data_IF_704913567613
#
_entry.id   IF_704913567613
#
_cell.length_a   1.000
_cell.length_b   1.000
_cell.length_c   1.000
_cell.angle_alpha   90.00
_cell.angle_beta   90.00
_cell.angle_gamma   90.00
#
_symmetry.space_group_name_H-M   'P 1'
#
loop_
_entity.id
_entity.type
_entity.pdbx_description
1 polymer ?
#
# COMPACT_ATOMS: atom_id res chain seq x y z
N UNK A 1 70.95 -16.37 -6.72
CA UNK A 1 69.92 -16.63 -5.95
C UNK A 1 69.20 -15.29 -6.18
N UNK A 2 67.56 -15.38 -6.37
CA UNK A 2 67.15 -13.63 -6.83
C UNK A 2 67.29 -12.96 -5.83
N UNK A 3 67.58 -11.77 -6.18
CA UNK A 3 68.23 -10.44 -5.36
C UNK A 3 67.29 -10.40 -4.31
N UNK A 4 67.04 -10.00 -3.44
CA UNK A 4 66.15 -9.91 -2.09
C UNK A 4 65.52 -8.81 -2.77
N UNK A 5 65.70 -7.67 -3.32
CA UNK A 5 64.96 -6.26 -4.17
C UNK A 5 63.65 -6.63 -4.85
N UNK A 6 63.90 -7.83 -5.82
CA UNK A 6 63.15 -8.87 -6.89
C UNK A 6 61.66 -8.67 -5.89
N UNK A 7 62.07 -9.64 -4.83
CA UNK A 7 60.84 -10.28 -4.13
C UNK A 7 60.06 -9.18 -3.34
N UNK A 8 60.65 -8.26 -2.98
CA UNK A 8 60.01 -6.69 -2.19
C UNK A 8 59.12 -6.22 -2.96
N UNK A 9 59.52 -5.92 -4.55
CA UNK A 9 58.93 -5.33 -5.74
C UNK A 9 57.81 -6.11 -5.99
N UNK A 10 57.77 -6.90 -5.93
CA UNK A 10 56.62 -8.20 -6.49
C UNK A 10 55.77 -8.13 -5.27
N UNK A 11 56.10 -8.33 -4.13
CA UNK A 11 55.17 -8.11 -2.88
C UNK A 11 54.60 -6.55 -3.08
N UNK A 12 55.20 -5.19 -2.79
CA UNK A 12 54.28 -4.14 -3.01
C UNK A 12 53.63 -3.80 -4.16
N UNK A 13 53.98 -4.84 -5.42
CA UNK A 13 52.77 -4.81 -6.82
C UNK A 13 51.78 -5.43 -6.34
N UNK A 14 51.88 -6.51 -5.64
CA UNK A 14 50.65 -7.10 -5.52
C UNK A 14 49.66 -6.40 -4.27
N UNK A 15 50.17 -6.16 -3.47
CA UNK A 15 49.56 -5.17 -2.35
C UNK A 15 48.93 -3.66 -3.42
N UNK A 16 49.69 -2.84 -4.12
CA UNK A 16 48.86 -2.06 -4.70
C UNK A 16 47.43 -2.56 -5.82
N UNK A 17 47.90 -3.78 -6.53
CA UNK A 17 46.81 -4.33 -6.79
C UNK A 17 45.62 -4.83 -5.86
N UNK A 18 45.93 -5.52 -4.92
CA UNK A 18 44.76 -5.65 -3.85
C UNK A 18 43.97 -4.32 -3.47
N UNK A 19 44.73 -3.31 -2.74
CA UNK A 19 44.05 -1.65 -3.18
C UNK A 19 43.29 -1.25 -3.90
N UNK A 20 43.59 -1.42 -5.45
CA UNK A 20 43.00 -1.11 -6.33
C UNK A 20 41.66 -1.70 -6.73
N UNK A 21 41.96 -3.29 -6.65
CA UNK A 21 40.28 -4.09 -6.54
C UNK A 21 39.41 -3.58 -5.82
N UNK A 22 39.87 -3.68 -4.19
CA UNK A 22 39.18 -2.76 -3.28
C UNK A 22 38.58 -1.87 -3.69
N UNK A 23 38.98 -0.59 -4.12
CA UNK A 23 38.60 0.41 -4.51
C UNK A 23 37.02 0.41 -5.60
N UNK A 24 37.95 -0.18 -6.30
CA UNK A 24 36.94 -0.63 -7.57
C UNK A 24 36.11 -1.26 -7.26
N UNK A 25 35.76 -2.21 -6.51
CA UNK A 25 34.74 -2.95 -5.79
C UNK A 25 34.05 -2.23 -5.20
N UNK A 26 34.74 -1.36 -4.25
CA UNK A 26 33.65 -0.36 -3.57
C UNK A 26 32.79 0.34 -4.19
N UNK A 27 33.70 0.93 -5.00
CA UNK A 27 32.81 2.43 -5.49
C UNK A 27 31.52 1.41 -6.64
N UNK A 28 31.79 0.36 -7.26
CA UNK A 28 30.69 -0.49 -7.95
C UNK A 28 29.38 -1.05 -6.97
N UNK A 29 30.19 -1.61 -5.66
CA UNK A 29 28.84 -1.90 -5.15
C UNK A 29 28.36 -1.01 -4.50
N UNK A 30 28.50 0.68 -4.66
CA UNK A 30 27.93 2.07 -3.50
C UNK A 30 27.31 2.33 -4.72
N UNK A 31 27.65 1.89 -6.30
CA UNK A 31 26.55 2.76 -7.35
C UNK A 31 25.12 1.91 -7.21
N UNK A 32 25.50 0.40 -7.00
CA UNK A 32 24.37 -0.45 -7.16
C UNK A 32 23.46 -0.07 -5.89
N UNK A 33 24.15 -0.53 -5.04
CA UNK A 33 23.38 0.23 -3.41
C UNK A 33 22.79 1.23 -3.55
N UNK A 34 23.23 2.22 -4.24
CA UNK A 34 22.48 3.69 -4.57
C UNK A 34 21.38 3.34 -5.08
N UNK A 35 21.44 2.96 -6.26
CA UNK A 35 20.22 3.06 -7.32
C UNK A 35 19.21 1.93 -6.63
N UNK A 36 19.51 1.02 -5.93
CA UNK A 36 18.35 0.34 -5.42
C UNK A 36 17.46 1.29 -3.90
N UNK A 37 18.38 1.74 -3.57
CA UNK A 37 17.64 3.06 -2.48
C UNK A 37 16.85 3.86 -3.47
N UNK A 38 17.26 4.77 -4.22
CA UNK A 38 16.82 5.40 -5.38
C UNK A 38 15.55 4.88 -5.90
N UNK A 39 15.53 3.54 -6.25
CA UNK A 39 14.32 3.04 -6.63
C UNK A 39 13.47 2.80 -5.85
N UNK A 40 13.07 1.82 -4.15
CA UNK A 40 12.92 2.06 -3.30
C UNK A 40 12.37 3.23 -2.97
N UNK A 41 12.84 4.48 -2.72
CA UNK A 41 12.35 5.76 -2.26
C UNK A 41 11.14 6.23 -2.87
N UNK A 42 11.41 5.70 -4.46
CA UNK A 42 10.52 6.09 -5.85
C UNK A 42 9.25 5.56 -5.44
N UNK A 43 9.71 4.02 -5.62
CA UNK A 43 8.20 3.35 -4.96
C UNK A 43 7.69 3.58 -4.30
N UNK A 44 8.19 4.08 -3.05
CA UNK A 44 7.50 4.27 -1.29
C UNK A 44 6.56 5.82 -1.17
N UNK A 45 7.45 6.40 -2.55
CA UNK A 45 6.40 7.90 -2.55
C UNK A 45 5.47 7.46 -3.83
N UNK A 46 5.69 6.85 -4.90
CA UNK A 46 4.72 6.93 -5.27
C UNK A 46 3.43 5.94 -4.33
N UNK A 47 3.81 5.09 -3.92
CA UNK A 47 2.50 4.24 -3.00
C UNK A 47 2.51 5.30 -1.70
N UNK A 48 2.89 6.58 -0.89
CA UNK A 48 2.51 7.21 -0.18
C UNK A 48 1.69 8.15 -1.12
N UNK A 49 1.75 8.80 -2.17
CA UNK A 49 0.85 9.71 -3.07
C UNK A 49 -0.63 9.00 -3.18
N UNK A 50 -0.52 7.79 -3.51
CA UNK A 50 -1.53 7.03 -3.93
C UNK A 50 -2.55 6.72 -2.28
N UNK A 51 -1.87 6.79 -1.61
CA UNK A 51 -2.49 6.28 -0.52
C UNK A 51 -2.69 7.73 0.66
N UNK A 52 -2.10 8.36 0.39
CA UNK A 52 -2.59 9.80 0.78
C UNK A 52 -3.91 10.34 -0.29
N UNK A 53 -4.31 10.09 -1.16
CA UNK A 53 -5.46 10.01 -2.02
C UNK A 53 -6.66 9.30 -1.56
N UNK A 54 -6.22 8.21 -1.55
CA UNK A 54 -7.26 7.27 -0.75
C UNK A 54 -7.73 7.93 0.78
N UNK A 55 -6.83 8.03 1.33
CA UNK A 55 -7.23 8.52 3.18
C UNK A 55 -7.66 10.08 2.55
N UNK A 56 -7.11 11.04 2.09
CA UNK A 56 -7.82 12.37 2.08
C UNK A 56 -9.59 12.14 1.55
N UNK A 57 -9.50 11.03 0.58
CA UNK A 57 -10.91 10.59 0.13
C UNK A 57 -11.81 10.46 1.19
N UNK A 58 -11.48 9.72 2.24
CA UNK A 58 -11.94 9.28 3.37
C UNK A 58 -12.66 9.79 4.32
N UNK A 59 -11.44 11.03 4.43
CA UNK A 59 -11.06 11.97 5.97
C UNK A 59 -12.24 12.56 5.18
N UNK A 60 -12.26 13.13 4.17
CA UNK A 60 -13.67 14.58 3.62
C UNK A 60 -14.35 13.75 3.69
N UNK A 61 -14.67 12.33 3.36
CA UNK A 61 -16.49 12.08 3.42
C UNK A 61 -16.73 11.91 5.29
N UNK A 62 -16.20 11.03 6.23
CA UNK A 62 -16.07 11.19 7.58
C UNK A 62 -16.37 13.13 8.02
N UNK A 63 -15.63 14.04 7.33
CA UNK A 63 -15.36 15.18 7.66
C UNK A 63 -17.69 15.53 7.48
N UNK A 64 -17.87 15.38 5.84
CA UNK A 64 -19.08 15.68 5.50
C UNK A 64 -20.21 15.41 6.43
N UNK A 65 -19.92 14.09 6.87
CA UNK A 65 -21.04 13.30 7.42
C UNK A 65 -21.14 13.08 8.61
N UNK A 66 -19.94 13.78 9.36
CA UNK A 66 -20.33 14.41 11.20
C UNK A 66 -20.92 15.43 10.70
N UNK A 67 -20.48 16.33 9.95
CA UNK A 67 -21.03 17.96 10.00
C UNK A 67 -22.91 17.35 9.69
N UNK A 68 -23.24 16.71 8.76
CA UNK A 68 -24.75 16.61 8.80
C UNK A 68 -25.25 16.08 9.51
N UNK A 69 -24.87 14.95 10.43
CA UNK A 69 -25.05 14.29 11.71
C UNK A 69 -25.22 15.67 12.98
N UNK A 70 -24.03 16.55 12.62
CA UNK A 70 -24.18 17.47 13.50
C UNK A 70 -25.22 18.78 13.51
N UNK A 71 -25.51 19.07 12.14
CA UNK A 71 -26.87 19.62 11.74
C UNK A 71 -28.15 19.33 12.07
N UNK A 72 -28.35 17.79 11.60
CA UNK A 72 -29.15 16.84 12.18
C UNK A 72 -29.65 16.79 14.05
N UNK A 73 -28.97 17.15 14.40
CA UNK A 73 -28.48 16.79 16.19
C UNK A 73 -29.56 17.48 16.56
N UNK A 74 -30.51 16.51 17.50
CA UNK A 74 -31.59 17.05 18.54
C UNK A 74 -31.62 16.63 20.07
N UNK A 75 -31.54 17.54 20.87
CA UNK A 75 -31.35 16.74 22.43
C UNK A 75 -32.56 16.52 22.77
N UNK A 76 -32.28 15.01 23.33
CA UNK A 76 -33.00 13.99 23.72
C UNK A 76 -34.20 13.39 22.89
N UNK A 77 -34.20 13.75 22.08
CA UNK A 77 -35.17 13.30 21.12
C UNK A 77 -34.50 12.90 18.96
N UNK A 78 -32.90 13.12 18.89
CA UNK A 78 -32.77 12.81 18.18
C UNK A 78 -31.98 11.19 18.03
N UNK A 79 -31.71 10.80 17.01
CA UNK A 79 -31.19 9.40 16.77
C UNK A 79 -30.30 8.97 16.71
N UNK A 80 -29.48 10.12 17.67
CA UNK A 80 -28.09 9.82 18.04
C UNK A 80 -27.60 10.78 18.98
N UNK A 81 -27.19 10.23 20.10
CA UNK A 81 -26.14 11.02 20.93
C UNK A 81 -24.91 11.94 20.49
N UNK A 82 -24.77 13.23 21.31
CA UNK A 82 -23.38 13.62 21.03
C UNK A 82 -22.23 13.12 21.10
N UNK A 83 -22.18 11.99 22.02
CA UNK A 83 -21.20 11.78 22.01
C UNK A 83 -20.78 10.65 21.32
N UNK A 84 -22.16 9.82 20.64
CA UNK A 84 -21.80 8.76 19.51
C UNK A 84 -21.05 9.66 18.32
N UNK A 85 -22.20 10.48 18.08
CA UNK A 85 -21.54 11.23 16.73
C UNK A 85 -20.18 11.71 16.60
N UNK A 86 -19.40 12.36 17.49
CA UNK A 86 -18.07 12.60 17.77
C UNK A 86 -17.29 11.36 17.95
N UNK A 87 -17.88 10.14 18.39
CA UNK A 87 -16.90 8.50 18.54
C UNK A 87 -17.21 8.01 17.01
N UNK A 88 -17.85 7.92 16.41
CA UNK A 88 -18.35 7.78 15.07
C UNK A 88 -17.17 8.34 14.12
N UNK A 89 -17.12 9.55 14.07
CA UNK A 89 -15.69 10.25 13.25
C UNK A 89 -14.08 9.43 13.89
N UNK A 90 -14.01 9.96 15.02
CA UNK A 90 -13.15 9.15 16.46
C UNK A 90 -12.36 8.08 15.54
N UNK A 91 -13.56 6.73 15.72
CA UNK A 91 -13.49 5.23 15.53
C UNK A 91 -12.99 5.14 13.96
N UNK A 92 -13.60 6.00 13.24
CA UNK A 92 -13.06 5.81 11.91
C UNK A 92 -11.98 6.67 11.48
N UNK A 93 -11.34 7.52 12.32
CA UNK A 93 -10.00 7.86 11.76
C UNK A 93 -8.72 7.35 12.63
N UNK A 94 -9.38 6.60 13.44
CA UNK A 94 -8.37 5.63 14.35
C UNK A 94 -8.21 4.45 13.81
N UNK A 95 -9.29 4.16 12.75
CA UNK A 95 -9.27 2.73 12.21
C UNK A 95 -8.50 2.96 11.13
N UNK A 96 -8.30 4.46 10.04
CA UNK A 96 -7.38 4.62 9.44
C UNK A 96 -6.02 4.73 9.84
N UNK A 97 -5.93 5.34 10.97
CA UNK A 97 -4.47 5.49 11.66
C UNK A 97 -4.03 3.46 11.68
N UNK A 98 -4.80 2.74 12.41
CA UNK A 98 -3.85 1.86 12.68
C UNK A 98 -3.89 0.79 11.66
N UNK A 99 -4.46 1.22 10.18
CA UNK A 99 -4.11 0.27 9.05
C UNK A 99 -3.19 0.23 8.58
N UNK A 100 -1.82 -1.45 8.49
CA UNK A 100 -1.28 -1.77 7.98
C UNK A 100 0.14 -0.86 7.34
N UNK A 101 -0.86 -0.18 6.15
CA UNK A 101 -0.85 0.26 5.22
C UNK A 101 -0.40 1.91 5.70
N UNK A 102 -0.96 2.70 6.68
CA UNK A 102 -0.64 4.51 6.99
C UNK A 102 0.13 3.81 7.80
N UNK A 103 0.71 2.61 8.68
CA UNK A 103 2.04 2.40 9.47
C UNK A 103 3.09 2.53 8.69
N UNK A 104 3.15 1.51 7.35
CA UNK A 104 4.39 0.81 6.89
C UNK A 104 4.39 2.74 6.17
N UNK A 105 3.63 3.58 5.73
CA UNK A 105 4.00 4.53 4.71
C UNK A 105 4.69 5.96 6.02
N UNK A 106 3.55 6.33 6.74
CA UNK A 106 3.86 6.95 7.66
C UNK A 106 4.83 7.20 9.10
N UNK A 107 4.81 5.77 9.85
CA UNK A 107 5.30 5.55 10.77
C UNK A 107 7.15 4.50 11.33
N UNK A 108 6.36 3.41 10.14
CA UNK A 108 7.62 2.85 9.88
C UNK A 108 8.55 3.46 8.59
N UNK A 109 8.32 4.27 8.11
CA UNK A 109 9.11 4.21 6.78
C UNK A 109 10.58 5.38 7.22
N UNK A 110 11.90 4.51 7.34
CA UNK A 110 12.85 5.38 7.11
C UNK A 110 12.99 6.50 5.85
N UNK A 111 12.69 7.01 5.06
CA UNK A 111 12.97 7.92 3.89
C UNK A 111 11.69 8.90 4.48
N UNK A 112 11.81 10.29 3.80
CA UNK A 112 11.13 11.69 3.86
C UNK A 112 9.71 11.06 3.34
N UNK A 113 8.56 11.57 4.13
CA UNK A 113 7.08 11.16 4.23
C UNK A 113 6.65 12.93 4.64
N UNK A 114 5.37 12.91 3.99
CA UNK A 114 4.93 14.09 3.82
C UNK A 114 4.21 14.31 5.46
N UNK A 115 5.07 15.07 6.56
CA UNK A 115 4.72 15.63 7.66
C UNK A 115 3.93 16.45 7.71
N UNK A 116 3.55 16.75 6.50
CA UNK A 116 2.40 17.73 6.47
C UNK A 116 1.11 17.15 6.82
N UNK A 117 0.42 16.49 5.68
CA UNK A 117 -0.41 15.45 5.99
C UNK A 117 -0.54 14.80 7.29
N UNK A 118 0.59 14.22 7.64
CA UNK A 118 0.62 13.19 8.56
C UNK A 118 0.26 14.41 9.92
N UNK A 119 0.74 15.24 10.31
CA UNK A 119 0.41 16.86 11.59
C UNK A 119 -0.62 16.84 11.33
N UNK A 120 -1.23 17.31 9.89
CA UNK A 120 -3.12 17.74 10.02
C UNK A 120 -4.09 16.34 9.93
N UNK A 121 -3.64 14.74 9.33
CA UNK A 121 -4.54 14.24 10.16
C UNK A 121 -4.49 13.49 11.50
N UNK A 122 -3.39 13.85 12.35
CA UNK A 122 -2.88 13.42 13.68
C UNK A 122 -3.80 14.56 14.42
N UNK A 123 -4.02 16.00 13.94
CA UNK A 123 -4.60 16.68 14.82
C UNK A 123 -5.87 16.61 14.63
N UNK A 124 -6.21 15.95 13.54
CA UNK A 124 -7.72 16.18 13.27
C UNK A 124 -8.77 14.92 14.14
N UNK A 125 -7.52 14.07 14.29
CA UNK A 125 -8.12 12.62 15.04
C UNK A 125 -7.97 13.28 16.56
N UNK A 126 -6.82 13.85 17.47
CA UNK A 126 -7.35 13.96 18.26
C UNK A 126 -8.10 15.37 18.65
N UNK A 127 -8.77 15.94 18.01
CA UNK A 127 -9.32 17.17 18.09
C UNK A 127 -10.90 16.42 18.44
N UNK A 128 -12.19 16.76 18.97
CA UNK A 128 -13.51 16.59 19.13
C UNK A 128 -14.32 17.06 17.70
N UNK A 129 -14.86 16.55 17.28
CA UNK A 129 -15.49 16.82 15.84
C UNK A 129 -16.46 17.66 15.47
N UNK A 130 -17.32 17.19 17.01
CA UNK A 130 -18.50 19.11 16.84
C UNK A 130 -17.32 20.23 17.12
N UNK A 131 -16.35 20.33 17.15
CA UNK A 131 -15.35 21.50 17.06
C UNK A 131 -14.97 22.04 16.09
N UNK A 132 -14.44 20.77 14.90
CA UNK A 132 -14.02 20.85 13.74
C UNK A 132 -13.79 22.21 13.18
N UNK A 133 -15.66 22.84 12.76
CA UNK A 133 -15.85 23.62 11.53
C UNK A 133 -15.99 24.93 12.61
N UNK A 134 -16.03 25.03 13.77
CA UNK A 134 -15.91 25.98 14.76
C UNK A 134 -14.70 27.28 14.90
N UNK A 135 -13.55 26.19 15.53
CA UNK A 135 -12.35 26.00 16.01
C UNK A 135 -11.07 25.70 14.80
N UNK A 136 -11.77 25.20 14.15
CA UNK A 136 -10.43 24.05 13.36
C UNK A 136 -10.31 24.34 11.96
N UNK A 137 -11.25 25.61 11.47
CA UNK A 137 -11.21 25.67 10.00
C UNK A 137 -10.22 25.64 9.14
N UNK A 138 -9.11 25.67 9.47
CA UNK A 138 -8.01 25.99 8.36
C UNK A 138 -7.55 24.32 8.58
N UNK A 139 -7.50 23.49 9.36
CA UNK A 139 -7.47 21.94 9.41
C UNK A 139 -8.61 21.39 8.39
N UNK A 140 -10.22 21.81 8.24
CA UNK A 140 -10.60 21.39 7.37
C UNK A 140 -10.94 21.72 5.96
N UNK A 141 -9.76 23.26 5.88
CA UNK A 141 -9.65 23.40 4.64
C UNK A 141 -8.24 23.10 4.18
N UNK A 142 -7.40 22.47 4.70
CA UNK A 142 -6.43 21.33 4.27
C UNK A 142 -7.11 20.70 3.56
N UNK A 143 -7.61 19.59 3.97
CA UNK A 143 -8.56 18.37 3.49
C UNK A 143 -9.36 18.77 2.34
N UNK A 144 -10.10 19.37 2.17
CA UNK A 144 -10.84 20.22 1.35
C UNK A 144 -10.37 20.84 0.01
N UNK A 145 -9.09 21.42 0.45
CA UNK A 145 -8.17 22.09 -0.55
C UNK A 145 -7.25 20.86 -1.38
N UNK A 146 -7.11 19.56 -0.87
CA UNK A 146 -6.42 18.40 -1.25
C UNK A 146 -7.39 17.67 -1.79
N UNK A 147 -8.68 17.66 -1.39
CA UNK A 147 -10.15 17.23 -2.26
C UNK A 147 -10.16 17.62 -3.82
N UNK A 148 -9.91 19.15 -3.75
CA UNK A 148 -9.96 19.95 -4.58
C UNK A 148 -8.90 19.62 -5.55
N UNK A 149 -7.63 19.75 -5.57
CA UNK A 149 -6.66 19.28 -6.09
C UNK A 149 -6.95 17.80 -6.97
N UNK A 150 -6.96 16.61 -6.21
CA UNK A 150 -7.59 15.58 -6.35
C UNK A 150 -8.80 15.49 -7.47
N UNK A 151 -10.00 16.18 -7.62
CA UNK A 151 -10.94 16.78 -8.48
C UNK A 151 -10.81 16.99 -9.44
N UNK A 152 -9.65 17.93 -9.71
CA UNK A 152 -9.70 19.03 -10.70
C UNK A 152 -8.23 18.61 -11.52
N UNK A 153 -7.71 17.58 -11.10
CA UNK A 153 -6.70 16.11 -11.83
C UNK A 153 -7.35 15.48 -12.37
N UNK A 154 -7.68 15.36 -14.11
CA UNK A 154 -8.02 14.11 -14.97
C UNK A 154 -7.55 12.61 -14.38
N UNK A 155 -6.00 12.57 -14.12
CA UNK A 155 -5.89 11.33 -13.60
C UNK A 155 -5.60 10.84 -12.20
N UNK A 156 -6.42 11.74 -11.34
CA UNK A 156 -6.35 11.42 -10.26
C UNK A 156 -8.12 11.05 -9.96
N UNK A 157 -8.78 12.05 -10.56
CA UNK A 157 -10.46 12.31 -10.51
C UNK A 157 -11.11 10.91 -10.23
N UNK A 158 -11.29 9.92 -11.24
CA UNK A 158 -11.77 8.69 -10.76
C UNK A 158 -11.75 8.07 -9.91
N UNK A 159 -10.15 7.23 -9.79
CA UNK A 159 -9.61 7.05 -8.54
C UNK A 159 -10.29 7.61 -7.40
N UNK A 160 -10.12 9.17 -7.00
CA UNK A 160 -10.43 9.79 -5.77
C UNK A 160 -12.24 9.62 -5.51
N UNK A 161 -12.69 9.60 -6.54
CA UNK A 161 -14.44 9.38 -6.78
C UNK A 161 -14.41 7.81 -6.03
N UNK A 162 -13.66 6.95 -6.69
CA UNK A 162 -14.33 5.51 -6.49
C UNK A 162 -13.71 5.13 -5.03
N UNK A 163 -12.58 5.93 -4.25
CA UNK A 163 -12.66 5.55 -3.19
C UNK A 163 -13.26 5.80 -2.34
N UNK A 164 -13.63 7.34 -2.71
CA UNK A 164 -15.39 7.99 -2.01
C UNK A 164 -16.03 6.88 -1.75
N UNK A 165 -16.55 6.71 -2.67
CA UNK A 165 -18.04 5.14 -3.20
C UNK A 165 -17.63 4.48 -2.43
N UNK A 166 -16.45 3.44 -2.45
CA UNK A 166 -16.40 2.28 -1.61
C UNK A 166 -16.40 2.83 -0.43
N UNK A 167 -15.93 3.29 0.19
CA UNK A 167 -16.22 4.20 1.78
C UNK A 167 -17.41 4.43 1.63
N UNK A 168 -17.76 5.31 1.13
CA UNK A 168 -18.95 6.03 1.75
C UNK A 168 -20.33 5.00 2.06
N UNK A 169 -19.99 4.16 0.78
CA UNK A 169 -21.13 2.52 1.15
C UNK A 169 -21.02 1.98 2.98
N UNK A 170 -19.77 1.81 2.97
CA UNK A 170 -19.19 0.82 4.06
C UNK A 170 -19.66 1.88 5.77
N UNK A 171 -19.62 3.36 5.13
CA UNK A 171 -19.54 3.95 6.63
C UNK A 171 -21.13 4.38 7.09
N UNK A 172 -22.05 4.63 5.78
CA UNK A 172 -23.31 4.72 6.14
C UNK A 172 -23.86 3.34 6.39
N UNK A 173 -23.63 2.31 5.96
CA UNK A 173 -24.25 0.91 6.47
C UNK A 173 -23.56 0.67 7.85
N UNK A 174 -22.98 1.32 8.24
CA UNK A 174 -22.72 1.45 9.30
C UNK A 174 -23.62 2.35 10.78
N UNK A 175 -23.41 3.20 10.35
CA UNK A 175 -24.54 4.56 10.91
C UNK A 175 -25.47 4.10 11.23
N UNK A 176 -26.00 3.09 10.06
CA UNK A 176 -27.51 2.39 10.35
C UNK A 176 -27.35 1.29 11.13
N UNK A 177 -26.29 0.88 10.94
CA UNK A 177 -26.46 -0.82 11.80
C UNK A 177 -26.51 0.09 13.67
N UNK A 178 -25.40 0.97 13.51
CA UNK A 178 -25.64 1.75 15.08
C UNK A 178 -26.67 2.21 15.46
N UNK A 179 -27.76 3.03 14.30
CA UNK A 179 -28.58 3.66 14.46
C UNK A 179 -30.02 2.69 14.76
N UNK A 180 -30.39 1.47 13.90
CA UNK A 180 -31.52 0.02 14.28
C UNK A 180 -30.75 -0.36 15.54
N UNK A 181 -29.57 -0.98 15.09
CA UNK A 181 -29.15 -2.06 15.85
C UNK A 181 -29.09 -2.40 17.59
N UNK A 182 -29.01 -0.48 17.94
CA UNK A 182 -28.01 -0.51 19.27
C UNK A 182 -26.81 -1.12 19.66
N UNK A 183 -26.15 -1.16 18.20
CA UNK A 183 -24.74 -1.95 18.10
C UNK A 183 -23.87 -0.48 18.92
N UNK A 184 -22.61 -1.00 19.69
CA UNK A 184 -21.66 0.17 20.54
C UNK A 184 -21.01 0.08 19.27
N UNK A 185 -20.96 1.59 19.35
CA UNK A 185 -20.40 2.81 18.35
C UNK A 185 -18.39 1.92 18.25
N UNK A 186 -18.23 1.30 19.53
CA UNK A 186 -16.46 0.48 19.76
C UNK A 186 -16.91 -0.77 18.40
N UNK A 187 -17.86 -1.40 17.98
CA UNK A 187 -17.94 -2.23 17.12
C UNK A 187 -17.26 -1.79 15.95
N UNK A 188 -17.23 -0.31 15.76
CA UNK A 188 -17.09 -0.12 14.43
C UNK A 188 -15.42 -0.28 13.38
N UNK A 189 -14.92 -0.97 14.66
CA UNK A 189 -13.42 -1.51 14.15
C UNK A 189 -13.74 -2.66 13.13
N UNK A 190 -14.22 -3.93 14.26
CA UNK A 190 -14.69 -5.06 13.40
C UNK A 190 -15.10 -4.66 12.14
N UNK A 191 -15.98 -4.13 11.75
CA UNK A 191 -17.03 -3.97 10.51
C UNK A 191 -15.82 -3.28 9.35
N UNK A 192 -15.26 -2.37 9.98
CA UNK A 192 -14.30 -1.99 8.54
C UNK A 192 -13.26 -3.05 8.33
N UNK A 193 -13.03 -3.60 9.37
CA UNK A 193 -11.28 -4.95 8.91
C UNK A 193 -12.47 -6.18 8.41
N UNK A 194 -13.42 -6.28 8.53
CA UNK A 194 -14.22 -7.37 8.00
C UNK A 194 -13.99 -6.94 6.62
N UNK A 195 -14.66 -5.73 6.04
CA UNK A 195 -14.76 -5.20 5.08
C UNK A 195 -13.74 -5.26 4.04
N UNK A 196 -12.89 -4.14 4.40
CA UNK A 196 -11.62 -4.56 4.14
C UNK A 196 -10.82 -6.08 3.76
N UNK A 197 -10.72 -6.94 4.57
CA UNK A 197 -10.33 -8.22 4.44
C UNK A 197 -11.13 -8.20 3.10
N UNK A 198 -12.75 -8.59 3.05
CA UNK A 198 -13.44 -9.10 2.03
C UNK A 198 -13.09 -8.44 0.63
N UNK A 199 -12.98 -7.24 0.83
CA UNK A 199 -12.20 -6.96 -0.81
C UNK A 199 -11.10 -6.81 -0.88
N UNK A 200 -9.81 -7.57 -0.22
CA UNK A 200 -8.75 -7.90 -0.46
C UNK A 200 -9.07 -9.67 -0.96
N UNK A 201 -9.82 -9.94 -0.54
CA UNK A 201 -10.09 -11.65 -1.36
C UNK A 201 -10.57 -11.37 -2.46
N UNK A 202 -11.66 -10.46 -2.30
CA UNK A 202 -12.21 -10.49 -4.01
C UNK A 202 -11.11 -9.89 -4.71
N UNK A 203 -10.07 -9.25 -4.59
CA UNK A 203 -8.96 -9.00 -5.55
C UNK A 203 -8.12 -10.15 -5.82
N UNK A 204 -7.92 -10.62 -4.89
CA UNK A 204 -7.16 -12.33 -4.85
C UNK A 204 -7.65 -13.42 -5.74
N UNK A 205 -8.87 -13.46 -5.63
CA UNK A 205 -10.06 -14.13 -6.55
C UNK A 205 -10.29 -13.45 -7.84
N UNK A 206 -10.18 -12.44 -8.43
CA UNK A 206 -9.84 -11.92 -9.44
C UNK A 206 -8.53 -11.89 -10.40
N UNK A 207 -7.54 -11.66 -9.50
CA UNK A 207 -6.65 -11.89 -10.15
C UNK A 207 -6.04 -13.48 -10.42
N UNK A 208 -6.24 -14.57 -9.45
CA UNK A 208 -6.54 -15.81 -9.80
C UNK A 208 -7.55 -16.38 -11.27
N UNK A 209 -8.36 -15.87 -11.82
CA UNK A 209 -9.20 -15.69 -12.52
C UNK A 209 -8.49 -15.60 -13.61
N UNK A 210 -7.53 -13.94 -13.58
CA UNK A 210 -6.45 -13.42 -14.47
C UNK A 210 -5.75 -14.22 -15.35
N UNK A 211 -5.33 -15.14 -13.91
CA UNK A 211 -3.82 -16.17 -14.54
C UNK A 211 -4.72 -17.30 -15.67
N UNK A 212 -3.80 -17.55 -16.69
CA UNK A 212 -4.66 -18.20 -17.90
C UNK A 212 -4.22 -19.72 -17.34
N UNK A 213 -5.71 -20.05 -17.21
CA UNK A 213 -5.17 -21.99 -17.42
C UNK A 213 -4.75 -22.79 -18.35
N UNK A 214 -4.08 -22.02 -19.23
CA UNK A 214 -3.30 -22.90 -20.05
C UNK A 214 -1.95 -23.13 -19.68
N UNK A 215 -1.36 -23.03 -18.72
CA UNK A 215 -0.09 -23.61 -18.16
C UNK A 215 -0.18 -25.11 -17.77
N UNK A 216 -1.32 -25.82 -17.34
CA UNK A 216 -1.07 -26.78 -17.30
C UNK A 216 -1.29 -27.59 -18.22
N UNK A 217 -2.49 -27.00 -19.16
CA UNK A 217 -2.38 -28.13 -20.83
C UNK A 217 -1.59 -28.27 -21.19
N UNK A 218 -0.70 -26.87 -21.47
CA UNK A 218 -0.02 -26.88 -22.54
C UNK A 218 0.98 -27.60 -22.14
N UNK A 219 1.48 -28.18 -20.92
CA UNK A 219 3.00 -28.73 -20.30
C UNK A 219 2.63 -29.98 -20.02
N UNK A 220 1.42 -30.72 -20.43
CA UNK A 220 1.17 -31.76 -20.30
C UNK A 220 0.80 -32.57 -21.86
N UNK A 221 0.75 -31.41 -22.67
CA UNK A 221 0.59 -31.67 -24.11
C UNK A 221 2.49 -31.88 -24.74
N UNK A 222 2.85 -31.14 -24.10
CA UNK A 222 4.63 -31.48 -24.46
C UNK A 222 5.24 -31.96 -23.63
N UNK A 223 4.74 -32.11 -22.80
CA UNK A 223 5.24 -33.80 -22.32
C UNK A 223 4.92 -34.90 -22.53
N UNK A 224 3.75 -34.97 -23.72
CA UNK A 224 3.18 -36.12 -23.78
C UNK A 224 4.27 -36.08 -25.37
N UNK A 225 4.24 -35.47 -26.36
CA UNK A 225 4.84 -35.64 -27.41
C UNK A 225 6.81 -35.68 -26.90
N UNK A 226 7.27 -35.16 -26.05
CA UNK A 226 8.41 -35.62 -26.13
C UNK A 226 8.69 -36.92 -25.37
N UNK A 227 7.55 -37.75 -24.47
CA UNK A 227 7.90 -38.97 -24.57
C UNK A 227 7.44 -39.88 -25.94
N UNK A 228 6.53 -39.31 -26.60
CA UNK A 228 6.76 -40.61 -28.19
C UNK A 228 8.30 -39.97 -29.25
N UNK A 229 8.56 -39.19 -28.80
CA UNK A 229 9.68 -38.83 -29.16
C UNK A 229 11.14 -39.61 -29.31
N UNK A 230 10.89 -39.56 -27.44
CA UNK A 230 11.98 -40.52 -26.70
C UNK A 230 11.68 -41.88 -27.22
N UNK A 231 10.53 -42.47 -27.59
CA UNK A 231 10.40 -43.83 -28.26
C UNK A 231 10.63 -44.57 -29.40
N UNK A 232 10.86 -43.59 -30.12
CA UNK A 232 10.81 -43.65 -31.63
C UNK A 232 12.12 -43.65 -32.05
N UNK A 233 13.48 -42.75 -31.34
CA UNK A 233 14.79 -42.92 -31.20
C UNK A 233 15.10 -43.82 -30.65
N UNK A 234 14.80 -44.70 -29.73
CA UNK A 234 15.47 -46.37 -29.16
C UNK A 234 14.94 -46.92 -30.03
N UNK A 235 14.20 -46.99 -30.81
CA UNK A 235 13.74 -48.60 -31.89
C UNK A 235 14.33 -48.34 -32.98
N UNK A 236 14.73 -47.40 -33.57
CA UNK A 236 16.29 -46.73 -34.96
C UNK A 236 17.53 -47.46 -34.45
N UNK A 237 17.57 -47.20 -33.12
CA UNK A 237 19.27 -47.66 -32.74
C UNK A 237 19.39 -48.85 -32.45
N UNK A 238 18.37 -50.11 -32.38
CA UNK A 238 18.05 -51.35 -32.73
C UNK A 238 18.23 -52.27 -33.53
N UNK A 239 17.78 -51.69 -34.50
CA UNK A 239 17.95 -52.38 -36.07
C UNK A 239 19.48 -51.92 -36.52
N UNK A 240 19.97 -51.15 -36.35
CA UNK A 240 21.62 -50.78 -36.98
C UNK A 240 23.09 -51.92 -36.63
N UNK A 241 22.71 -52.65 -35.54
CA UNK A 241 24.09 -53.87 -35.48
C UNK A 241 23.69 -55.21 -35.80
N UNK A 242 23.07 -55.61 -36.77
CA UNK A 242 22.47 -56.41 -37.55
C UNK A 242 22.77 -56.17 -39.59
N UNK A 243 24.04 -55.96 -39.97
CA UNK A 243 24.54 -55.76 -40.86
C UNK A 243 25.81 -55.91 -40.99
#
# INVERSE_FOLDING_TARGET
>A
MPDSSVTLYVVLALLLVFIVVFILFNYFSDRKKKRRIIKEKQRIKDEETKFILKTSARVNFIIEQNEKLLSEFKVSVGDFKMSQINNFAKNALDYLYIQEQFQDIFIRNPFEKDETFLTNFQQLMNLKSNLWTKNHKELINYFVLLSDQYLNNDNTKEEYIKQNEVFAQTYLDFIEQVKYKQEEVDNLFNVFKQKDELERLEYLRAQEQLKPKTFIHKAKDSFCKLKKVFKSKNKNQTQGQQN
#
